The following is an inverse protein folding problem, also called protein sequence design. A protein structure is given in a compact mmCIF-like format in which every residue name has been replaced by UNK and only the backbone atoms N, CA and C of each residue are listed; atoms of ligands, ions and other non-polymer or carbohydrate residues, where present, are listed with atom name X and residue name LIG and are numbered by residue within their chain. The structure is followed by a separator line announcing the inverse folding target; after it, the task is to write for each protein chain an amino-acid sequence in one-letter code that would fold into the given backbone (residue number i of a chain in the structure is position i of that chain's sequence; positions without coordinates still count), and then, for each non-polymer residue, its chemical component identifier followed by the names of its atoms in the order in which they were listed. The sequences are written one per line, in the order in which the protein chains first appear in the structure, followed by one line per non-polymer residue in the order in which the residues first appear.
data_IF_092311217159
#
_entry.id   IF_092311217159
#
_cell.length_a   1.000
_cell.length_b   1.000
_cell.length_c   1.000
_cell.angle_alpha   90.00
_cell.angle_beta   90.00
_cell.angle_gamma   90.00
#
_symmetry.space_group_name_H-M   'P 1'
#
loop_
_entity.id
_entity.type
_entity.pdbx_description
1 polymer ?
#
# COMPACT_ATOMS: atom_id res chain seq x y z
N UNK A 1 6.37 -1.50 18.66
CA UNK A 1 4.99 -1.24 17.99
C UNK A 1 4.64 0.19 17.21
N UNK A 2 4.42 0.12 16.28
CA UNK A 2 4.65 1.77 15.55
C UNK A 2 3.51 2.86 17.21
N UNK A 3 4.23 3.71 16.72
CA UNK A 3 4.25 4.93 17.55
C UNK A 3 3.13 6.29 16.56
N UNK A 4 2.83 5.67 15.28
CA UNK A 4 2.45 6.97 14.52
C UNK A 4 0.86 6.83 14.89
N UNK A 5 0.19 8.15 14.92
CA UNK A 5 -1.49 7.84 15.25
C UNK A 5 -2.47 7.94 14.43
N UNK A 6 -3.11 7.49 13.94
CA UNK A 6 -4.10 7.21 12.73
C UNK A 6 -5.11 8.19 13.68
N UNK A 7 -6.25 8.63 12.90
CA UNK A 7 -7.10 9.53 12.85
C UNK A 7 -8.49 9.05 12.13
N UNK A 8 -9.22 8.93 12.02
CA UNK A 8 -10.85 8.83 11.80
C UNK A 8 -11.68 9.81 12.37
N UNK A 9 -12.18 10.62 12.40
CA UNK A 9 -13.26 11.67 13.12
C UNK A 9 -14.07 11.40 13.00
N UNK A 10 -15.54 11.40 13.67
CA UNK A 10 -16.44 10.49 14.00
C UNK A 10 -17.75 11.46 13.36
N UNK A 11 -17.52 13.19 12.94
CA UNK A 11 -17.76 14.30 12.17
C UNK A 11 -17.75 13.78 10.87
N UNK A 12 -17.46 13.19 10.13
CA UNK A 12 -17.09 13.03 8.55
C UNK A 12 -17.75 11.24 8.53
N UNK A 13 -17.73 11.34 7.21
CA UNK A 13 -18.27 9.91 6.75
C UNK A 13 -17.19 8.71 7.10
N UNK A 14 -17.25 7.64 7.29
CA UNK A 14 -16.72 6.41 8.21
C UNK A 14 -15.73 6.05 6.68
N UNK A 15 -14.76 6.20 6.36
CA UNK A 15 -14.27 5.16 5.73
C UNK A 15 -14.53 4.36 4.75
N UNK A 16 -14.49 4.17 3.58
CA UNK A 16 -14.63 3.62 2.60
C UNK A 16 -14.66 2.03 2.48
N UNK A 17 -13.32 1.71 3.41
CA UNK A 17 -12.42 0.59 3.52
C UNK A 17 -11.62 0.67 4.26
N UNK A 18 -10.53 -0.07 4.37
CA UNK A 18 -9.61 -0.37 5.58
C UNK A 18 -8.34 0.44 5.51
N UNK A 19 -9.15 1.88 5.69
CA UNK A 19 -7.85 2.96 5.38
C UNK A 19 -8.39 3.89 6.78
N UNK A 20 -7.28 4.53 7.38
CA UNK A 20 -7.31 6.10 8.09
C UNK A 20 -7.40 7.15 7.56
N UNK A 21 -8.79 8.03 8.00
CA UNK A 21 -8.30 9.43 7.41
C UNK A 21 -7.51 10.01 7.37
N UNK A 22 -6.29 9.80 8.70
CA UNK A 22 -5.18 10.68 8.76
C UNK A 22 -4.01 9.58 9.56
N UNK A 23 -2.93 9.90 9.00
CA UNK A 23 -1.82 9.02 9.70
C UNK A 23 -0.34 10.28 10.31
N UNK A 24 -0.77 10.68 11.73
CA UNK A 24 0.29 11.25 11.86
C UNK A 24 1.70 11.14 12.40
N UNK A 25 2.63 11.26 11.73
CA UNK A 25 4.21 10.50 12.06
C UNK A 25 5.01 11.88 13.28
N UNK A 26 5.52 11.00 14.11
CA UNK A 26 5.91 11.31 15.38
C UNK A 26 7.36 12.17 14.90
N UNK A 27 7.26 13.46 15.47
CA UNK A 27 8.82 14.10 15.70
C UNK A 27 9.96 12.92 15.69
N UNK A 28 10.91 12.93 14.68
CA UNK A 28 12.29 12.01 15.10
C UNK A 28 12.34 11.01 14.53
N UNK A 29 11.16 10.40 13.52
CA UNK A 29 10.93 9.18 13.28
C UNK A 29 11.04 9.28 12.23
N UNK A 30 12.35 8.11 11.67
CA UNK A 30 13.09 7.47 10.27
C UNK A 30 11.86 7.74 9.20
N UNK A 31 11.58 8.20 7.93
CA UNK A 31 10.94 7.76 7.22
C UNK A 31 11.14 6.84 5.71
N UNK A 32 10.85 6.20 5.52
CA UNK A 32 11.21 5.52 4.01
C UNK A 32 10.28 5.40 3.02
N UNK A 33 10.53 5.93 1.94
CA UNK A 33 9.87 6.34 0.79
C UNK A 33 10.14 4.88 -0.44
N UNK A 34 8.81 4.48 -0.42
CA UNK A 34 9.02 3.22 -1.70
C UNK A 34 8.42 3.43 -2.71
N UNK A 35 8.84 3.30 -3.72
CA UNK A 35 8.80 3.43 -5.35
C UNK A 35 8.30 2.87 -5.79
N UNK A 36 7.00 2.69 -6.67
CA UNK A 36 6.21 2.41 -7.15
C UNK A 36 6.35 0.70 -7.25
N UNK A 37 5.73 -0.28 -6.71
CA UNK A 37 5.55 -1.24 -7.22
C UNK A 37 4.55 -1.99 -7.86
N UNK A 38 5.21 -3.04 -9.09
CA UNK A 38 4.23 -3.42 -10.13
C UNK A 38 4.48 -5.30 -9.91
N UNK A 39 3.45 -5.73 -10.65
CA UNK A 39 3.00 -7.17 -10.17
C UNK A 39 4.13 -7.90 -10.13
N UNK A 40 5.38 -7.18 -10.97
CA UNK A 40 6.79 -8.60 -11.90
C UNK A 40 7.23 -9.32 -10.77
N UNK A 41 7.08 -10.93 -11.27
CA UNK A 41 8.09 -11.56 -10.61
C UNK A 41 9.57 -11.43 -10.22
N UNK A 42 10.73 -11.94 -9.64
CA UNK A 42 12.27 -11.96 -9.41
C UNK A 42 12.64 -11.99 -11.13
N UNK A 43 12.49 -13.14 -11.74
CA UNK A 43 12.93 -13.23 -13.25
C UNK A 43 11.91 -12.52 -14.34
N UNK A 44 11.66 -11.93 -14.17
CA UNK A 44 11.02 -10.65 -14.63
C UNK A 44 9.33 -10.71 -15.25
N UNK A 45 8.78 -12.51 -14.68
CA UNK A 45 7.53 -12.55 -15.88
C UNK A 45 6.45 -11.95 -14.82
N UNK A 46 5.41 -12.25 -15.57
CA UNK A 46 4.34 -11.06 -14.94
C UNK A 46 3.41 -12.09 -14.60
N UNK A 47 2.36 -12.14 -13.50
CA UNK A 47 1.13 -13.00 -12.82
C UNK A 47 -0.27 -12.53 -14.17
N UNK A 48 -0.91 -13.62 -14.26
CA UNK A 48 -1.83 -13.06 -15.72
C UNK A 48 -2.99 -12.21 -14.95
N UNK A 49 -3.48 -11.82 -13.65
CA UNK A 49 -4.25 -11.44 -13.29
C UNK A 49 -4.02 -10.01 -11.97
N UNK A 50 -5.14 -9.20 -11.90
CA UNK A 50 -5.24 -8.82 -10.94
C UNK A 50 -4.58 -9.02 -9.17
N UNK A 51 -4.98 -10.08 -9.26
CA UNK A 51 -5.12 -10.49 -7.51
C UNK A 51 -3.45 -11.20 -7.56
N UNK A 52 -2.94 -11.76 -8.26
CA UNK A 52 -1.74 -12.19 -8.54
C UNK A 52 -0.61 -11.44 -8.39
N UNK A 53 -0.62 -9.96 -8.89
CA UNK A 53 -0.06 -8.91 -9.32
C UNK A 53 0.15 -7.95 -8.07
N UNK A 54 -1.33 -7.90 -7.25
CA UNK A 54 -1.24 -7.31 -6.16
C UNK A 54 -0.52 -8.03 -5.10
N UNK A 55 -1.02 -9.28 -5.06
CA UNK A 55 -0.60 -10.64 -3.86
C UNK A 55 1.56 -10.09 -4.20
N UNK A 56 2.00 -10.26 -5.13
CA UNK A 56 3.43 -9.71 -5.83
C UNK A 56 3.92 -8.46 -5.00
N UNK A 57 3.16 -7.16 -5.58
CA UNK A 57 3.35 -6.25 -5.21
C UNK A 57 3.46 -6.22 -3.59
N UNK A 58 2.47 -6.46 -2.38
CA UNK A 58 2.80 -6.80 -1.31
C UNK A 58 4.30 -7.18 -0.87
N UNK A 59 4.26 -8.42 -1.56
CA UNK A 59 5.25 -9.37 -0.89
C UNK A 59 6.50 -8.53 -1.33
N UNK A 60 6.68 -7.48 -2.56
CA UNK A 60 7.67 -6.55 -3.09
C UNK A 60 7.72 -5.61 -1.62
N UNK A 61 6.96 -4.71 -1.49
CA UNK A 61 6.71 -3.96 0.02
C UNK A 61 7.32 -4.71 1.09
N UNK A 62 6.67 -5.91 1.00
CA UNK A 62 7.63 -6.75 2.51
C UNK A 62 8.51 -7.13 2.64
N UNK A 63 9.62 -7.11 1.26
CA UNK A 63 10.95 -7.17 1.33
C UNK A 63 11.64 -5.81 1.26
N UNK A 64 11.04 -5.08 1.02
CA UNK A 64 11.52 -3.28 1.18
C UNK A 64 11.80 -2.49 2.25
N UNK A 65 10.67 -3.29 3.06
CA UNK A 65 10.30 -3.09 4.23
C UNK A 65 11.59 -3.69 5.36
N UNK A 66 11.29 -4.94 5.10
CA UNK A 66 12.21 -5.68 5.89
C UNK A 66 13.87 -5.41 5.86
N UNK A 67 13.88 -5.08 4.57
CA UNK A 67 15.51 -4.70 4.29
C UNK A 67 15.65 -3.35 5.19
N UNK A 68 15.03 -2.33 4.99
CA UNK A 68 15.09 -0.81 5.79
C UNK A 68 14.78 -1.28 7.42
N UNK A 69 14.95 -2.39 8.42
CA UNK A 69 14.66 -3.20 9.17
C UNK A 69 13.34 -2.60 9.59
N UNK A 70 12.30 -2.52 8.99
CA UNK A 70 10.53 -1.91 9.13
C UNK A 70 10.08 -3.24 9.04
N UNK A 71 8.60 -2.71 9.34
CA UNK A 71 7.64 -4.64 8.90
C UNK A 71 5.87 -3.48 8.42
N UNK A 72 5.15 -4.10 8.05
CA UNK A 72 4.03 -3.97 7.80
C UNK A 72 3.26 -3.18 8.62
N UNK A 73 3.32 -2.95 9.82
CA UNK A 73 3.09 -1.82 10.83
C UNK A 73 3.50 -0.35 10.36
N UNK A 74 4.50 0.09 10.02
CA UNK A 74 5.29 1.07 9.56
C UNK A 74 4.44 1.81 8.46
N UNK A 75 3.70 1.25 8.09
CA UNK A 75 3.58 1.64 6.30
C UNK A 75 2.59 2.75 7.30
N UNK A 76 2.74 3.97 6.32
CA UNK A 76 1.86 5.30 7.15
C UNK A 76 0.77 5.67 5.66
N UNK A 77 1.22 5.43 4.44
CA UNK A 77 0.78 5.44 3.38
C UNK A 77 0.35 4.81 2.33
N UNK A 78 -0.74 4.17 1.66
CA UNK A 78 -0.52 3.86 0.30
C UNK A 78 -1.05 4.76 -0.94
N UNK A 79 -0.65 4.67 -2.34
CA UNK A 79 -1.26 4.94 -3.20
C UNK A 79 -1.36 4.16 -4.17
N UNK A 80 -2.78 3.64 -4.71
CA UNK A 80 -2.49 2.55 -5.33
C UNK A 80 -3.14 3.34 -7.18
N UNK A 81 -2.24 2.85 -8.36
CA UNK A 81 -2.79 3.54 -9.24
C UNK A 81 -3.49 2.47 -10.09
N UNK A 82 -4.44 2.30 -10.63
CA UNK A 82 -5.25 0.65 -11.35
C UNK A 82 -5.58 1.20 -12.52
N UNK A 83 -5.73 0.38 -13.65
CA UNK A 83 -5.97 0.83 -14.62
C UNK A 83 -7.22 0.25 -14.99
N UNK A 84 -8.19 -0.78 -14.59
CA UNK A 84 -9.46 -0.69 -14.61
C UNK A 84 -10.39 -0.97 -14.02
N UNK A 85 -11.42 -0.68 -13.88
CA UNK A 85 -12.12 -0.89 -11.84
C UNK A 85 -12.78 -2.39 -12.12
N UNK A 86 -12.44 -3.22 -13.24
CA UNK A 86 -12.81 -3.99 -12.89
C UNK A 86 -12.13 -5.28 -12.38
N UNK A 87 -10.75 -4.80 -12.23
CA UNK A 87 -10.02 -5.38 -11.24
C UNK A 87 -10.06 -4.99 -9.49
N UNK A 88 -11.24 -4.45 -9.11
CA UNK A 88 -11.33 -3.78 -7.86
C UNK A 88 -11.51 -4.58 -7.18
N UNK A 89 -12.41 -5.37 -7.22
CA UNK A 89 -12.79 -6.27 -6.13
C UNK A 89 -11.72 -7.36 -5.66
N UNK A 90 -10.92 -7.65 -6.65
CA UNK A 90 -9.59 -8.81 -6.49
C UNK A 90 -8.57 -8.10 -5.75
N UNK A 91 -8.31 -6.66 -6.31
CA UNK A 91 -7.57 -5.83 -5.85
C UNK A 91 -7.82 -5.66 -3.93
N UNK A 92 -8.82 -5.52 -4.22
CA UNK A 92 -9.81 -4.82 -2.35
C UNK A 92 -9.62 -6.24 -1.72
N UNK A 93 -9.81 -7.27 -1.75
CA UNK A 93 -9.77 -8.87 -1.63
C UNK A 93 -8.41 -9.06 -0.99
N UNK A 94 -7.33 -9.14 -1.69
CA UNK A 94 -6.14 -9.27 -1.63
C UNK A 94 -4.85 -7.97 -0.60
N UNK A 95 -5.69 -6.76 -1.04
CA UNK A 95 -5.10 -5.44 0.06
C UNK A 95 -5.81 -6.46 1.28
N UNK A 96 -7.43 -6.47 1.45
CA UNK A 96 -7.36 -6.52 2.87
C UNK A 96 -7.32 -7.73 3.79
N UNK A 97 -6.55 -8.26 2.81
CA UNK A 97 -5.51 -9.72 3.65
C UNK A 97 -4.18 -9.63 4.06
N UNK A 98 -3.93 -8.29 3.14
CA UNK A 98 -2.53 -8.02 3.78
C UNK A 98 -2.15 -6.92 4.48
N UNK A 99 -3.07 -5.62 5.03
CA UNK A 99 -3.57 -4.74 5.94
C UNK A 99 -3.95 -5.50 6.94
N UNK A 100 -3.86 -4.61 8.34
CA UNK A 100 -4.07 -4.67 9.59
C UNK A 100 -4.05 -3.36 10.02
N UNK A 101 -5.41 -3.52 10.98
CA UNK A 101 -5.41 -2.47 11.93
C UNK A 101 -3.98 -2.13 12.89
N UNK A 102 -3.60 -0.92 13.23
CA UNK A 102 -4.33 -0.14 12.44
C UNK A 102 -3.74 0.45 10.98
N UNK A 103 -4.84 0.81 10.55
CA UNK A 103 -4.65 1.15 8.81
C UNK A 103 -4.09 2.34 8.42
N UNK A 104 -2.86 2.55 7.00
CA UNK A 104 -2.13 3.11 6.65
C UNK A 104 -3.52 4.18 5.88
N UNK A 105 -2.91 5.67 5.74
CA UNK A 105 -3.83 6.56 4.47
C UNK A 105 -3.98 6.08 3.62
N UNK A 106 -5.04 5.70 2.99
CA UNK A 106 -5.80 5.56 1.93
C UNK A 106 -5.35 6.36 0.87
N UNK A 107 -5.41 5.90 -0.43
CA UNK A 107 -5.64 6.52 -1.97
C UNK A 107 -5.62 5.81 -2.86
N UNK A 108 -6.55 5.84 -4.04
CA UNK A 108 -6.67 4.92 -5.10
C UNK A 108 -7.65 5.81 -5.87
N UNK A 109 -6.72 5.43 -7.16
CA UNK A 109 -7.10 6.38 -8.82
C UNK A 109 -7.03 5.63 -9.87
N UNK A 110 -8.32 5.32 -10.69
CA UNK A 110 -8.51 4.98 -12.13
C UNK A 110 -6.96 5.88 -12.76
N UNK A 111 -6.02 5.40 -13.71
CA UNK A 111 -5.25 5.82 -14.76
C UNK A 111 -5.65 4.77 -16.28
N UNK A 112 -5.34 5.53 -16.93
CA UNK A 112 -5.31 5.41 -18.20
C UNK A 112 -4.64 4.42 -19.17
N UNK A 113 -3.47 4.22 -18.41
CA UNK A 113 -1.99 3.25 -18.31
C UNK A 113 -1.47 3.66 -17.42
N UNK A 114 -0.22 2.23 -17.46
CA UNK A 114 1.24 2.59 -16.11
C UNK A 114 2.11 2.23 -17.56
N UNK A 115 3.34 2.21 -17.24
CA UNK A 115 4.61 2.18 -17.60
C UNK A 115 5.09 1.03 -18.88
N UNK A 116 3.95 0.22 -18.48
CA UNK A 116 3.83 -1.33 -19.37
C UNK A 116 2.48 -1.46 -19.74
N UNK A 117 1.99 -1.69 -21.01
CA UNK A 117 0.68 -2.12 -21.29
C UNK A 117 0.00 -3.62 -20.05
N UNK A 118 0.51 -4.30 -19.79
CA UNK A 118 0.29 -5.47 -19.46
C UNK A 118 0.11 -5.50 -17.66
N UNK A 119 0.47 -4.08 -17.43
CA UNK A 119 0.25 -4.34 -15.74
C UNK A 119 -0.94 -3.28 -15.54
N UNK A 120 -1.47 -4.31 -14.62
CA UNK A 120 -3.09 -3.71 -13.87
C UNK A 120 -2.96 -2.72 -12.68
N UNK A 121 -1.69 -2.85 -12.45
CA UNK A 121 -1.77 -1.54 -10.78
C UNK A 121 -0.29 -1.17 -10.68
N UNK A 122 -0.60 -0.62 -9.96
CA UNK A 122 0.73 0.25 -9.26
C UNK A 122 1.02 0.78 -7.58
N UNK A 123 1.54 0.63 -6.88
CA UNK A 123 1.61 0.79 -5.53
C UNK A 123 2.68 1.35 -4.94
N UNK A 124 2.60 3.01 -4.61
CA UNK A 124 3.71 3.50 -4.22
C UNK A 124 3.29 3.68 -2.63
N UNK A 125 4.25 4.31 -1.56
CA UNK A 125 4.07 3.67 -0.34
C UNK A 125 5.43 4.98 0.50
N UNK A 126 4.76 4.97 1.97
CA UNK A 126 5.42 5.43 2.73
C UNK A 126 5.30 5.03 4.05
N UNK A 127 6.55 4.81 4.24
CA UNK A 127 6.51 3.57 5.88
C UNK A 127 7.29 4.96 7.02
N UNK A 128 6.93 4.98 8.06
CA UNK A 128 7.81 5.81 8.94
C UNK A 128 8.07 4.94 10.15
N UNK A 129 9.39 5.25 11.14
CA UNK A 129 8.98 4.40 12.37
C UNK A 129 10.07 5.26 12.95
N UNK A 130 9.67 5.44 14.62
CA UNK A 130 10.60 5.85 15.57
C UNK A 130 11.34 4.86 16.48
N UNK A 131 12.87 5.05 15.96
CA UNK A 131 13.72 4.37 16.45
C UNK A 131 14.31 4.42 18.24
N UNK A 132 12.82 4.92 18.86
CA UNK A 132 12.85 4.69 20.63
C UNK A 132 12.15 4.02 21.14
#
# INVERSE_FOLDING_TARGET
MSSNRHFSPEEMAPAFGPYSHAVEVPAGARTLHIAGQVGVERDGTLPPDAAAQTARIFDNIDLILRAAGMGPEDIVKLNFFVVSSDDLPEIRRVRDSRLKEPFPAMSLVLVPKLGRPEWRLEVDGIAARSDI
#
